data_IF_574184145747
#
_entry.id   IF_574184145747
#
_cell.length_a   1.000
_cell.length_b   1.000
_cell.length_c   1.000
_cell.angle_alpha   90.00
_cell.angle_beta   90.00
_cell.angle_gamma   90.00
#
_symmetry.space_group_name_H-M   'P 1'
#
loop_
_entity.id
_entity.type
_entity.pdbx_description
1 polymer ?
#
# COMPACT_ATOMS: atom_id res chain seq x y z
N UNK A 1 -13.96 12.27 -51.88
CA UNK A 1 -13.00 11.73 -50.72
C UNK A 1 -12.43 13.04 -50.36
N UNK A 2 -12.42 13.72 -49.36
CA UNK A 2 -11.09 14.67 -48.77
C UNK A 2 -10.86 13.65 -47.20
N UNK A 3 -9.39 13.30 -46.76
CA UNK A 3 -8.83 12.99 -45.37
C UNK A 3 -9.63 13.51 -44.51
N UNK A 4 -9.63 12.26 -43.57
CA UNK A 4 -9.84 12.48 -42.07
C UNK A 4 -8.08 13.23 -42.01
N UNK A 5 -8.06 14.10 -40.83
CA UNK A 5 -7.20 13.94 -39.72
C UNK A 5 -7.70 15.07 -38.60
N UNK A 6 -8.26 13.80 -37.50
CA UNK A 6 -7.56 14.16 -36.01
C UNK A 6 -8.62 15.15 -35.50
N UNK A 7 -9.35 15.28 -34.52
CA UNK A 7 -9.93 15.93 -33.72
C UNK A 7 -9.05 15.39 -32.42
N UNK A 8 -7.71 16.41 -32.27
CA UNK A 8 -6.36 16.73 -31.33
C UNK A 8 -7.71 17.33 -30.24
N UNK A 9 -8.30 16.04 -29.22
CA UNK A 9 -8.53 16.41 -28.00
C UNK A 9 -7.66 17.45 -27.11
N UNK A 10 -7.88 18.68 -27.19
CA UNK A 10 -6.99 19.36 -26.14
C UNK A 10 -7.28 18.52 -24.73
N UNK A 11 -6.63 17.85 -24.28
CA UNK A 11 -6.19 17.05 -22.97
C UNK A 11 -6.19 18.95 -22.10
N UNK A 12 -7.16 19.77 -21.73
CA UNK A 12 -6.99 21.10 -20.87
C UNK A 12 -6.01 20.06 -19.77
N UNK A 13 -5.16 20.52 -19.67
CA UNK A 13 -4.47 20.35 -18.12
C UNK A 13 -5.10 20.67 -17.07
N UNK A 14 -4.88 19.36 -15.99
CA UNK A 14 -5.94 20.12 -14.92
C UNK A 14 -4.91 21.55 -14.40
N UNK A 15 -5.80 22.23 -13.72
CA UNK A 15 -5.31 23.48 -13.45
C UNK A 15 -4.53 23.53 -12.04
N UNK A 16 -4.01 22.33 -11.62
CA UNK A 16 -3.14 22.42 -10.59
C UNK A 16 -3.31 22.44 -9.06
N UNK A 17 -4.81 22.39 -8.78
CA UNK A 17 -5.44 22.67 -7.55
C UNK A 17 -5.60 21.89 -6.34
N UNK A 18 -6.31 21.71 -5.44
CA UNK A 18 -6.41 21.29 -4.18
C UNK A 18 -7.97 20.01 -4.62
N UNK A 19 -8.50 20.40 -5.55
CA UNK A 19 -10.00 19.36 -6.37
C UNK A 19 -8.61 18.43 -6.63
N UNK A 20 -7.77 18.98 -7.69
CA UNK A 20 -6.68 17.15 -8.20
C UNK A 20 -6.36 16.64 -7.48
N UNK A 21 -5.22 17.53 -6.32
CA UNK A 21 -5.20 16.42 -5.46
C UNK A 21 -5.95 15.64 -4.79
N UNK A 22 -7.26 15.55 -4.39
CA UNK A 22 -8.17 15.62 -4.01
C UNK A 22 -8.67 14.10 -4.84
N UNK A 23 -9.14 14.26 -6.14
CA UNK A 23 -9.12 13.42 -7.13
C UNK A 23 -7.84 12.59 -6.91
N UNK A 24 -6.53 13.17 -7.05
CA UNK A 24 -5.76 11.88 -7.13
C UNK A 24 -5.93 11.08 -5.89
N UNK A 25 -6.16 11.17 -4.32
CA UNK A 25 -6.36 10.42 -3.99
C UNK A 25 -7.71 9.47 -4.22
N UNK A 26 -8.33 10.20 -4.66
CA UNK A 26 -9.42 8.72 -4.39
C UNK A 26 -8.97 7.87 -6.35
N UNK A 27 -7.94 8.51 -6.85
CA UNK A 27 -7.53 7.57 -7.66
C UNK A 27 -6.47 6.52 -7.39
N UNK A 28 -5.84 7.08 -6.24
CA UNK A 28 -4.73 5.99 -5.48
C UNK A 28 -5.28 5.36 -5.15
N UNK A 29 -6.53 5.37 -4.18
CA UNK A 29 -7.20 4.05 -3.68
C UNK A 29 -7.90 2.98 -4.18
N UNK A 30 -7.99 2.89 -5.60
CA UNK A 30 -7.82 2.25 -6.32
C UNK A 30 -6.52 1.41 -6.75
N UNK A 31 -5.54 1.86 -6.57
CA UNK A 31 -4.43 0.72 -6.99
C UNK A 31 -3.77 -0.02 -6.00
N UNK A 32 -4.14 -1.30 -6.53
CA UNK A 32 -3.99 -2.43 -5.10
C UNK A 32 -2.52 -2.83 -5.21
N UNK A 33 -2.09 -3.25 -4.34
CA UNK A 33 -0.62 -3.81 -4.09
C UNK A 33 -0.66 -4.90 -4.59
N UNK A 34 0.45 -5.66 -5.49
CA UNK A 34 0.32 -6.77 -6.55
C UNK A 34 0.73 -7.93 -5.07
N UNK A 35 1.46 -7.56 -4.04
CA UNK A 35 1.53 -8.55 -2.59
C UNK A 35 0.44 -9.42 -2.50
N UNK A 36 -0.37 -8.39 -1.59
CA UNK A 36 -2.09 -8.11 -1.30
C UNK A 36 -3.15 -7.39 -2.00
N UNK A 37 -3.64 -8.28 -3.04
CA UNK A 37 -4.32 -7.47 -3.75
C UNK A 37 -5.81 -6.68 -3.31
N UNK A 38 -6.24 -6.55 -2.49
CA UNK A 38 -7.30 -6.22 -1.87
C UNK A 38 -7.03 -5.23 -1.16
N UNK A 39 -5.39 -4.76 -0.77
CA UNK A 39 -5.24 -3.50 0.25
C UNK A 39 -4.41 -2.27 -0.91
N UNK A 40 -5.23 -1.61 -0.78
CA UNK A 40 -4.62 -0.36 -1.72
C UNK A 40 -3.35 0.39 -1.50
N UNK A 41 -2.53 0.82 -2.11
CA UNK A 41 -1.29 1.91 -1.78
C UNK A 41 -1.44 2.39 -0.76
N UNK A 42 -2.89 3.44 -0.66
CA UNK A 42 -3.12 4.14 0.42
C UNK A 42 -3.54 3.42 1.98
N UNK A 43 -3.91 2.26 1.61
CA UNK A 43 -4.40 1.77 2.79
C UNK A 43 -3.14 1.11 3.36
N UNK A 44 -2.24 1.24 3.04
CA UNK A 44 -0.80 0.35 3.52
C UNK A 44 0.56 1.80 3.53
N UNK A 45 -0.47 2.88 3.80
CA UNK A 45 0.40 4.17 3.81
C UNK A 45 1.55 4.39 2.75
N UNK A 46 1.70 3.57 1.96
CA UNK A 46 3.09 3.63 1.22
C UNK A 46 2.64 4.93 0.45
N UNK A 47 1.77 5.97 -0.12
CA UNK A 47 1.72 7.12 -0.35
C UNK A 47 2.00 8.11 0.70
N UNK A 48 2.67 8.56 0.28
CA UNK A 48 3.16 9.70 1.43
C UNK A 48 3.09 11.27 1.48
N UNK A 49 3.15 11.99 -0.03
CA UNK A 49 2.66 13.26 -0.03
C UNK A 49 2.15 13.18 -1.58
N UNK A 50 1.94 14.37 -1.92
CA UNK A 50 0.79 14.45 -3.24
C UNK A 50 0.87 15.87 -3.48
N UNK A 51 1.20 16.35 -4.29
CA UNK A 51 1.48 17.62 -4.20
C UNK A 51 1.68 18.48 -5.78
N UNK A 52 1.52 19.23 -5.85
CA UNK A 52 2.00 20.16 -7.37
C UNK A 52 3.07 21.05 -7.58
N UNK A 53 3.67 20.44 -7.88
CA UNK A 53 4.94 21.91 -8.40
C UNK A 53 5.13 21.53 -9.84
N UNK A 54 5.72 22.75 -10.40
CA UNK A 54 6.29 22.34 -12.04
C UNK A 54 5.65 22.14 -12.88
N UNK A 55 4.38 22.44 -12.14
CA UNK A 55 2.98 22.05 -13.45
C UNK A 55 2.76 20.79 -13.76
N UNK A 56 3.43 20.10 -13.01
CA UNK A 56 3.27 18.41 -12.98
C UNK A 56 2.64 18.23 -11.13
N UNK A 57 1.80 16.45 -11.13
CA UNK A 57 1.43 15.58 -9.97
C UNK A 57 2.94 15.28 -9.44
N UNK A 58 3.64 15.41 -8.36
CA UNK A 58 3.93 14.74 -7.83
C UNK A 58 3.58 13.75 -6.43
N UNK A 59 4.33 12.34 -6.77
CA UNK A 59 3.61 11.80 -5.59
C UNK A 59 4.89 11.11 -5.03
N UNK A 60 4.93 11.14 -3.63
CA UNK A 60 6.14 10.47 -3.01
C UNK A 60 5.51 9.04 -2.46
N UNK A 61 6.31 8.31 -2.52
CA UNK A 61 6.45 7.00 -2.14
C UNK A 61 7.13 6.06 -1.31
N UNK A 62 7.06 5.15 0.00
CA UNK A 62 7.70 4.69 0.55
C UNK A 62 7.40 3.51 0.79
N UNK A 63 8.49 2.76 0.32
CA UNK A 63 8.06 1.10 0.15
C UNK A 63 8.26 0.65 1.55
N UNK A 64 7.31 -0.46 1.92
CA UNK A 64 7.27 -1.33 2.65
C UNK A 64 8.51 -2.04 3.41
N UNK A 65 9.26 -2.10 2.49
CA UNK A 65 10.77 -2.85 3.02
C UNK A 65 11.77 -1.90 1.48
N UNK A 66 13.10 -1.57 2.14
CA UNK A 66 13.77 -1.16 1.06
C UNK A 66 14.27 -1.75 -0.29
N UNK A 67 14.45 -3.07 0.48
CA UNK A 67 14.63 -4.17 -1.21
C UNK A 67 13.37 -4.51 -1.66
N UNK A 68 12.14 -4.44 -1.84
CA UNK A 68 11.01 -4.62 -1.73
C UNK A 68 10.51 -4.85 -3.53
N UNK A 69 10.48 -6.08 -4.34
CA UNK A 69 10.39 -6.22 -5.43
C UNK A 69 9.42 -5.72 -6.44
N UNK A 70 8.44 -5.53 -5.42
CA UNK A 70 7.04 -4.65 -5.87
C UNK A 70 7.03 -3.31 -5.68
N UNK A 71 8.33 -3.02 -5.81
CA UNK A 71 8.21 -1.31 -5.20
C UNK A 71 8.16 -0.56 -6.89
N UNK A 72 8.95 -1.10 -8.02
CA UNK A 72 8.90 -0.49 -9.53
C UNK A 72 7.30 -1.04 -9.94
N UNK A 73 6.89 -1.77 -9.68
CA UNK A 73 5.93 -2.54 -10.23
C UNK A 73 4.04 -1.40 -9.51
N UNK A 74 4.50 -0.77 -7.87
CA UNK A 74 3.83 0.12 -7.29
C UNK A 74 4.20 1.43 -7.82
N UNK A 75 5.09 1.77 -8.20
CA UNK A 75 5.57 3.17 -8.79
C UNK A 75 4.97 3.25 -10.31
N UNK A 76 4.68 2.18 -11.07
CA UNK A 76 4.21 1.56 -12.20
C UNK A 76 2.72 1.95 -12.29
N UNK A 77 2.05 1.03 -11.51
CA UNK A 77 0.61 1.05 -11.60
C UNK A 77 -0.20 2.41 -11.26
N UNK A 78 0.73 3.16 -10.45
CA UNK A 78 0.43 4.37 -9.50
C UNK A 78 0.51 5.47 -10.70
N UNK A 79 1.81 5.83 -11.74
CA UNK A 79 1.93 6.86 -12.68
C UNK A 79 1.09 6.16 -13.87
N UNK A 80 0.30 4.70 -14.16
CA UNK A 80 -0.35 4.77 -15.41
C UNK A 80 -1.99 5.23 -14.61
N UNK A 81 -2.31 4.72 -13.23
CA UNK A 81 -3.86 5.27 -13.11
C UNK A 81 -3.55 6.33 -12.73
N UNK A 82 -2.53 7.50 -12.43
CA UNK A 82 -2.80 8.91 -12.88
C UNK A 82 -2.80 9.52 -14.28
N UNK A 83 -1.76 8.62 -15.04
CA UNK A 83 -1.98 9.09 -16.26
C UNK A 83 -3.62 8.89 -16.95
N UNK A 84 -3.84 7.76 -16.65
CA UNK A 84 -5.52 7.25 -17.18
C UNK A 84 -6.70 8.48 -16.76
N UNK A 85 -6.28 9.26 -15.61
CA UNK A 85 -6.80 9.56 -15.05
C UNK A 85 -6.86 11.42 -15.04
N UNK A 86 -6.12 11.44 -16.03
CA UNK A 86 -5.75 12.71 -16.98
C UNK A 86 -4.75 13.32 -16.61
N UNK A 87 -4.34 12.94 -15.53
CA UNK A 87 -2.97 13.61 -15.22
C UNK A 87 -1.82 13.98 -16.31
N UNK A 88 -1.27 14.51 -16.74
CA UNK A 88 -0.24 14.97 -17.52
C UNK A 88 1.11 14.84 -17.06
N UNK A 89 2.02 13.35 -17.55
CA UNK A 89 2.95 13.38 -17.18
C UNK A 89 3.52 13.27 -15.21
N UNK A 90 2.61 12.72 -14.71
CA UNK A 90 2.83 12.62 -13.53
C UNK A 90 4.40 11.67 -12.81
N UNK A 91 4.66 12.77 -11.94
CA UNK A 91 6.04 12.07 -11.26
C UNK A 91 6.22 11.53 -10.04
N UNK A 92 6.49 10.24 -9.93
CA UNK A 92 6.60 9.32 -8.72
C UNK A 92 7.86 9.38 -8.40
N UNK A 93 8.32 9.92 -7.17
CA UNK A 93 9.24 9.68 -6.59
C UNK A 93 9.32 8.56 -5.09
N UNK A 94 10.56 8.23 -5.66
CA UNK A 94 10.25 7.03 -3.72
C UNK A 94 11.54 7.81 -2.48
N UNK A 95 11.13 7.59 -1.29
CA UNK A 95 11.62 8.45 -0.41
C UNK A 95 11.94 7.43 0.41
N UNK A 96 12.71 6.89 1.09
CA UNK A 96 13.58 5.90 2.28
C UNK A 96 13.84 5.92 3.67
N UNK A 97 14.06 7.71 4.20
CA UNK A 97 13.82 7.94 5.31
C UNK A 97 12.07 9.17 5.32
N UNK A 98 11.75 8.90 6.48
CA UNK A 98 11.80 7.96 7.18
C UNK A 98 11.60 6.79 6.94
N UNK A 99 11.75 5.87 7.40
CA UNK A 99 11.61 4.38 6.50
C UNK A 99 9.75 3.96 7.16
N UNK A 100 9.67 3.07 6.37
CA UNK A 100 8.48 2.72 6.43
C UNK A 100 7.79 1.88 7.30
N UNK A 101 6.61 2.11 8.31
CA UNK A 101 6.16 1.41 9.21
C UNK A 101 4.79 0.84 8.93
N UNK A 102 4.53 0.23 9.60
CA UNK A 102 3.04 -0.44 10.28
C UNK A 102 1.81 1.05 10.91
N UNK A 103 2.98 1.43 11.43
CA UNK A 103 2.16 2.37 12.42
C UNK A 103 1.27 3.15 11.24
N UNK A 104 1.66 3.34 9.99
CA UNK A 104 1.19 3.77 8.69
C UNK A 104 0.21 3.51 8.07
N UNK A 105 -0.31 1.62 8.28
CA UNK A 105 -1.83 0.98 7.60
C UNK A 105 -3.00 1.98 8.34
N UNK A 106 -3.55 1.72 7.66
CA UNK A 106 -5.12 2.76 8.25
C UNK A 106 -5.93 1.71 8.68
N UNK A 107 -7.32 2.00 9.31
CA UNK A 107 -8.22 1.31 10.17
C UNK A 107 -8.67 0.30 8.74
N UNK A 108 -9.11 0.73 7.16
CA UNK A 108 -9.90 0.12 6.36
C UNK A 108 -8.46 -0.53 6.25
N UNK A 109 -7.39 -0.62 5.51
CA UNK A 109 -5.88 -1.43 5.49
C UNK A 109 -5.96 -2.62 6.28
N UNK A 110 -6.37 -2.43 7.28
CA UNK A 110 -6.60 -3.34 8.93
C UNK A 110 -7.80 -4.30 8.73
N UNK A 111 -8.47 -3.65 8.04
CA UNK A 111 -9.79 -4.34 7.65
C UNK A 111 -9.63 -5.48 6.81
N UNK A 112 -9.35 -4.76 5.60
CA UNK A 112 -8.98 -5.60 4.66
C UNK A 112 -8.05 -6.54 4.05
N UNK A 113 -6.99 -7.01 5.24
CA UNK A 113 -6.15 -7.72 5.53
C UNK A 113 -6.59 -8.77 6.07
N UNK A 114 -7.19 -8.44 7.35
CA UNK A 114 -7.97 -9.44 8.34
C UNK A 114 -9.00 -10.16 7.53
N UNK A 115 -9.94 -9.73 6.73
CA UNK A 115 -10.84 -9.79 5.84
C UNK A 115 -10.31 -10.69 4.04
N UNK A 116 -8.87 -10.63 3.90
CA UNK A 116 -8.65 -11.63 2.95
C UNK A 116 -7.54 -12.58 3.78
N UNK A 117 -7.87 -13.12 5.30
CA UNK A 117 -7.07 -14.31 5.80
C UNK A 117 -5.58 -13.78 6.08
N UNK A 118 -5.30 -12.39 6.05
CA UNK A 118 -3.93 -12.05 6.73
C UNK A 118 -4.28 -11.27 8.06
N UNK A 119 -3.51 -11.67 9.30
CA UNK A 119 -3.28 -10.51 10.42
C UNK A 119 -2.64 -9.81 10.79
N UNK A 120 -3.57 -8.67 10.65
CA UNK A 120 -2.92 -6.81 10.41
C UNK A 120 -1.78 -7.12 11.40
N UNK A 121 -0.76 -5.81 11.45
CA UNK A 121 0.28 -6.08 12.81
C UNK A 121 -0.11 -5.76 13.99
N UNK A 122 0.22 -6.03 15.09
CA UNK A 122 -0.22 -6.24 16.33
C UNK A 122 0.40 -5.06 16.80
N UNK A 123 0.58 -3.83 17.56
CA UNK A 123 1.82 -3.16 18.27
C UNK A 123 1.98 -2.36 17.24
N UNK A 124 2.81 -1.03 17.89
CA UNK A 124 3.61 0.03 17.59
C UNK A 124 4.84 -0.38 16.77
N UNK A 125 5.46 -0.07 15.78
CA UNK A 125 6.83 -0.20 15.21
C UNK A 125 8.09 0.22 16.39
N UNK A 126 7.21 0.92 17.44
CA UNK A 126 8.19 1.21 18.34
C UNK A 126 9.73 0.08 18.83
N UNK A 127 10.62 0.69 19.30
CA UNK A 127 11.45 -0.51 19.67
C UNK A 127 11.06 -1.28 20.86
N UNK A 128 10.18 -0.42 21.64
CA UNK A 128 10.12 -1.56 22.90
C UNK A 128 9.04 -2.86 22.64
N UNK A 129 7.97 -2.52 21.60
CA UNK A 129 7.18 -3.63 20.89
C UNK A 129 7.91 -4.74 20.35
N UNK A 130 8.69 -4.43 19.58
CA UNK A 130 10.07 -5.67 18.74
C UNK A 130 10.99 -6.36 20.31
N UNK A 131 11.18 -6.02 21.30
CA UNK A 131 11.83 -6.29 22.43
C UNK A 131 10.44 -7.20 23.47
N UNK A 132 9.36 -6.92 23.05
CA UNK A 132 8.37 -7.61 24.07
C UNK A 132 7.97 -8.66 23.70
N UNK A 133 8.05 -9.41 22.54
CA UNK A 133 8.26 -10.35 22.49
C UNK A 133 6.78 -11.31 22.32
N UNK A 134 5.47 -10.86 22.84
CA UNK A 134 4.19 -11.40 23.20
C UNK A 134 3.01 -10.58 23.40
N UNK A 135 3.22 -10.03 22.28
CA UNK A 135 1.88 -9.41 21.50
C UNK A 135 1.27 -10.67 20.64
N UNK A 136 -0.24 -11.31 21.37
CA UNK A 136 -0.78 -12.30 21.20
C UNK A 136 -1.23 -11.89 19.60
N UNK A 137 -1.02 -12.37 18.38
CA UNK A 137 -1.34 -12.44 17.07
C UNK A 137 -2.93 -13.12 16.99
N UNK A 138 -3.89 -12.26 16.63
CA UNK A 138 -5.36 -13.07 16.47
C UNK A 138 -5.11 -13.67 15.15
N UNK A 139 -5.90 -14.65 14.98
CA UNK A 139 -6.54 -15.49 13.89
C UNK A 139 -7.39 -14.80 13.39
N UNK A 140 -7.07 -14.64 12.17
CA UNK A 140 -7.94 -13.72 10.92
C UNK A 140 -9.15 -14.44 10.66
N UNK A 141 -9.41 -15.91 10.70
CA UNK A 141 -10.49 -16.96 10.62
C UNK A 141 -11.43 -16.93 11.66
N UNK A 142 -10.87 -17.16 13.08
CA UNK A 142 -11.77 -17.54 14.11
C UNK A 142 -11.64 -16.91 14.86
N UNK A 143 -10.89 -15.66 14.89
CA UNK A 143 -10.51 -14.78 16.00
C UNK A 143 -9.63 -14.77 17.48
N UNK A 144 -9.31 -16.54 17.45
CA UNK A 144 -8.42 -16.88 18.66
C UNK A 144 -7.13 -16.22 18.38
N UNK A 145 -6.79 -15.93 19.88
CA UNK A 145 -5.26 -15.39 20.38
C UNK A 145 -4.41 -16.79 20.51
N UNK A 146 -4.73 -17.59 20.19
CA UNK A 146 -3.80 -18.92 20.50
C UNK A 146 -3.48 -19.25 19.55
N UNK A 147 -1.93 -18.50 18.94
CA UNK A 147 -1.43 -19.22 17.49
C UNK A 147 -0.23 -19.35 18.05
N UNK A 148 0.56 -19.74 17.04
CA UNK A 148 2.17 -19.91 17.04
C UNK A 148 2.90 -19.34 15.85
N UNK A 149 3.77 -18.95 15.74
CA UNK A 149 4.47 -18.52 14.72
C UNK A 149 5.43 -20.40 14.24
N UNK A 150 5.17 -19.84 13.12
CA UNK A 150 5.93 -21.49 12.41
C UNK A 150 6.90 -21.31 11.37
N UNK A 151 7.25 -19.89 10.80
CA UNK A 151 8.37 -19.54 10.90
C UNK A 151 8.56 -17.54 10.61
N UNK A 152 9.64 -17.18 10.29
CA UNK A 152 9.60 -15.43 9.94
C UNK A 152 9.70 -15.15 8.88
N UNK A 153 9.55 -16.45 7.77
CA UNK A 153 9.03 -16.06 6.67
C UNK A 153 8.06 -16.75 6.21
N UNK A 154 6.90 -15.58 5.62
CA UNK A 154 6.01 -16.09 4.81
C UNK A 154 5.59 -15.61 3.97
N UNK A 155 4.06 -15.61 2.64
CA UNK A 155 4.20 -15.47 1.38
C UNK A 155 5.13 -14.61 0.67
N UNK A 156 5.49 -13.40 1.76
CA UNK A 156 6.46 -12.48 0.70
C UNK A 156 7.23 -12.02 1.95
N UNK A 157 7.94 -11.08 2.16
CA UNK A 157 9.62 -10.72 2.65
C UNK A 157 8.28 -9.73 4.16
N UNK A 158 7.92 -8.94 3.75
CA UNK A 158 6.85 -8.30 4.17
C UNK A 158 5.88 -8.92 5.61
N UNK A 159 5.79 -10.21 5.58
CA UNK A 159 4.75 -11.55 6.11
C UNK A 159 5.68 -12.58 7.00
N UNK A 160 5.14 -13.02 7.51
CA UNK A 160 5.72 -14.34 8.83
C UNK A 160 4.30 -15.35 8.69
N UNK A 161 5.04 -16.61 8.64
CA UNK A 161 3.43 -17.60 8.41
C UNK A 161 3.61 -17.73 9.72
N UNK A 162 2.09 -17.91 10.26
CA UNK A 162 1.27 -18.37 11.90
C UNK A 162 0.37 -19.62 11.37
N UNK A 163 0.12 -20.30 12.79
CA UNK A 163 -0.94 -21.67 12.76
C UNK A 163 -1.59 -21.11 13.89
N UNK A 164 -3.03 -20.97 13.40
CA UNK A 164 -3.80 -20.97 15.02
C UNK A 164 -3.84 -22.34 15.34
N UNK A 165 -3.90 -22.42 16.74
CA UNK A 165 -4.20 -23.80 17.78
C UNK A 165 -5.61 -23.92 18.12
N UNK A 166 -6.37 -23.21 17.74
CA UNK A 166 -7.79 -23.50 17.62
C UNK A 166 -8.81 -24.05 16.57
N UNK A 167 -8.63 -23.31 15.67
CA UNK A 167 -9.18 -23.96 14.32
C UNK A 167 -8.26 -24.48 13.24
N UNK A 168 -6.88 -24.52 13.16
CA UNK A 168 -5.92 -25.17 13.16
C UNK A 168 -5.34 -24.42 11.43
N UNK A 169 -6.15 -23.45 11.41
CA UNK A 169 -6.15 -22.96 10.08
C UNK A 169 -4.68 -21.97 10.04
N UNK A 170 -3.43 -22.52 8.81
CA UNK A 170 -2.51 -21.65 8.69
C UNK A 170 -2.77 -19.95 8.25
N UNK A 171 -2.02 -19.18 8.32
CA UNK A 171 -2.23 -18.08 8.35
C UNK A 171 -0.75 -17.04 8.25
N UNK A 172 -0.94 -16.16 7.10
CA UNK A 172 0.06 -15.00 6.94
C UNK A 172 0.11 -13.74 8.22
N UNK A 173 1.15 -13.43 8.71
CA UNK A 173 1.20 -11.91 9.71
C UNK A 173 1.69 -11.08 8.89
N UNK A 174 1.09 -10.03 8.27
CA UNK A 174 1.81 -8.93 8.27
C UNK A 174 3.18 -8.01 9.59
N UNK A 175 4.35 -8.30 9.25
CA UNK A 175 4.92 -8.37 10.51
C UNK A 175 5.77 -6.89 10.21
N UNK A 176 5.56 -5.74 11.41
CA UNK A 176 6.61 -4.98 11.65
C UNK A 176 7.67 -5.07 11.32
N UNK A 177 8.25 -4.26 10.55
CA UNK A 177 9.98 -4.02 10.01
C UNK A 177 10.69 -2.81 10.40
#
# INVERSE_FOLDING_TARGET
>A
MPAGELIATDQQGRSGGEADIQYAYSVLEEVMDPEVPVVSVMDLGIVRDISWADGHLFVVVTPTYSGCPATEYIETSIRDALQNAGFSHPKVAQRLDPAWTTDWINEQGRNRLKAYGIAPPVGSSSKRSLLSGITPVECPNCGSEDTEQLSEFGSTACKSLYRCKFCLEPFDYFKCI
#
